data_IF_921846999854
#
_entry.id   IF_921846999854
#
_cell.length_a   1.000
_cell.length_b   1.000
_cell.length_c   1.000
_cell.angle_alpha   90.00
_cell.angle_beta   90.00
_cell.angle_gamma   90.00
#
_symmetry.space_group_name_H-M   'P 1'
#
loop_
_entity.id
_entity.type
_entity.pdbx_description
1 polymer ?
#
# COMPACT_ATOMS: atom_id res chain seq x y z
N UNK A 1 -18.27 10.13 -32.64
CA UNK A 1 -16.83 9.18 -32.64
C UNK A 1 -17.20 8.76 -30.76
N UNK A 2 -17.16 7.73 -30.50
CA UNK A 2 -17.36 7.16 -29.45
C UNK A 2 -15.96 6.59 -28.97
N UNK A 3 -15.70 7.47 -28.49
CA UNK A 3 -14.32 7.36 -27.64
C UNK A 3 -14.17 6.41 -26.77
N UNK A 4 -14.45 5.35 -26.60
CA UNK A 4 -14.62 4.35 -25.51
C UNK A 4 -13.19 4.17 -25.09
N UNK A 5 -12.75 5.00 -24.14
CA UNK A 5 -12.01 5.22 -22.86
C UNK A 5 -11.42 3.61 -22.32
N UNK A 6 -10.48 2.72 -22.19
CA UNK A 6 -10.57 1.40 -21.63
C UNK A 6 -10.16 2.29 -20.31
N UNK A 7 -10.76 1.02 -19.70
CA UNK A 7 -10.85 1.82 -17.61
C UNK A 7 -9.27 1.60 -17.86
N UNK A 8 -8.24 0.99 -18.59
CA UNK A 8 -6.88 1.23 -18.05
C UNK A 8 -6.63 2.94 -18.63
N UNK A 9 -6.74 3.52 -19.26
CA UNK A 9 -6.78 4.72 -19.80
C UNK A 9 -7.40 5.95 -19.28
N UNK A 10 -8.43 5.47 -18.66
CA UNK A 10 -9.22 6.11 -17.46
C UNK A 10 -8.59 6.64 -15.92
N UNK A 11 -8.15 4.91 -15.22
CA UNK A 11 -7.23 4.98 -14.55
C UNK A 11 -6.26 6.03 -14.69
N UNK A 12 -5.15 5.81 -15.46
CA UNK A 12 -3.98 6.52 -16.37
C UNK A 12 -4.32 8.42 -16.38
N UNK A 13 -5.48 8.54 -16.41
CA UNK A 13 -6.01 9.82 -16.78
C UNK A 13 -6.44 10.20 -15.35
N UNK A 14 -7.30 9.91 -14.34
CA UNK A 14 -7.50 9.92 -12.90
C UNK A 14 -6.14 10.23 -12.75
N UNK A 15 -5.02 9.40 -12.80
CA UNK A 15 -3.87 9.64 -11.51
C UNK A 15 -3.20 10.51 -12.07
N UNK A 16 -2.86 10.92 -13.72
CA UNK A 16 -2.34 11.89 -13.95
C UNK A 16 -3.17 13.49 -13.56
N UNK A 17 -4.15 13.62 -14.42
CA UNK A 17 -5.28 14.76 -13.71
C UNK A 17 -5.86 14.83 -13.09
N UNK A 18 -6.56 13.49 -12.27
CA UNK A 18 -7.17 13.40 -11.11
C UNK A 18 -6.59 14.71 -9.98
N UNK A 19 -7.82 15.19 -8.66
CA UNK A 19 -7.07 15.61 -7.72
C UNK A 19 -6.49 14.84 -6.51
N UNK A 20 -6.09 15.93 -5.75
CA UNK A 20 -5.04 15.09 -4.68
C UNK A 20 -5.39 14.01 -3.90
N UNK A 21 -7.13 13.79 -3.54
CA UNK A 21 -7.90 12.63 -3.35
C UNK A 21 -8.10 11.46 -3.70
N UNK A 22 -7.65 11.57 -5.24
CA UNK A 22 -8.05 10.27 -6.12
C UNK A 22 -6.53 9.62 -6.19
N UNK A 23 -5.10 10.83 -6.34
CA UNK A 23 -3.58 10.21 -6.11
C UNK A 23 -3.57 9.63 -5.05
N UNK A 24 -4.23 10.19 -3.41
CA UNK A 24 -4.22 9.47 -2.73
C UNK A 24 -5.22 8.01 -2.06
N UNK A 25 -6.24 7.74 -3.17
CA UNK A 25 -6.77 6.48 -3.07
C UNK A 25 -5.93 5.44 -4.00
N UNK A 26 -5.35 6.34 -5.08
CA UNK A 26 -4.49 5.03 -6.03
C UNK A 26 -3.24 4.34 -5.28
N UNK A 27 -2.53 5.36 -4.36
CA UNK A 27 -1.59 5.09 -3.46
C UNK A 27 -2.21 4.08 -2.50
N UNK A 28 -2.85 4.08 -1.75
CA UNK A 28 -3.34 3.48 -0.60
C UNK A 28 -3.52 2.41 -1.77
N UNK A 29 -4.39 1.94 -3.08
CA UNK A 29 -4.38 0.48 -3.20
C UNK A 29 -3.36 0.36 -3.84
N UNK A 30 -2.29 0.68 -4.42
CA UNK A 30 -1.11 0.49 -4.75
C UNK A 30 0.07 -0.11 -3.50
N UNK A 31 -0.22 0.44 -2.57
CA UNK A 31 0.31 -0.12 -1.14
C UNK A 31 -0.64 -1.30 -0.89
N UNK A 32 -1.61 -1.66 -0.57
CA UNK A 32 -2.37 -2.87 -0.74
C UNK A 32 -1.85 -4.09 -1.40
N UNK A 33 -1.70 -3.67 -2.85
CA UNK A 33 -1.89 -4.87 -3.61
C UNK A 33 0.02 -5.20 -3.41
N UNK A 34 0.88 -4.09 -2.89
CA UNK A 34 2.13 -4.56 -2.98
C UNK A 34 1.83 -5.22 -1.96
N UNK A 35 1.41 -4.99 -0.28
CA UNK A 35 1.57 -6.01 0.56
C UNK A 35 1.20 -7.47 0.32
N UNK A 36 -0.03 -7.46 -0.61
CA UNK A 36 -0.72 -8.87 -0.44
C UNK A 36 0.69 -9.55 -1.56
N UNK A 37 1.18 -8.50 -2.41
CA UNK A 37 2.41 -9.70 -3.52
C UNK A 37 3.27 -9.69 -2.51
N UNK A 38 4.06 -9.16 -1.65
CA UNK A 38 4.74 -9.79 -0.79
C UNK A 38 4.33 -10.87 0.69
N UNK A 39 3.36 -10.77 0.83
CA UNK A 39 2.78 -11.96 1.87
C UNK A 39 3.02 -12.89 0.93
N UNK A 40 2.57 -13.14 -0.08
CA UNK A 40 2.10 -14.41 -1.50
C UNK A 40 3.39 -15.04 -1.43
N UNK A 41 4.56 -14.07 -2.11
CA UNK A 41 6.16 -14.44 -2.16
C UNK A 41 6.76 -15.12 -0.94
N UNK A 42 6.45 -14.81 0.36
CA UNK A 42 6.70 -15.06 1.57
C UNK A 42 6.21 -16.27 1.83
N UNK A 43 4.98 -16.40 1.36
CA UNK A 43 4.21 -18.03 1.34
C UNK A 43 5.07 -19.12 0.69
N UNK A 44 5.24 -18.63 -0.32
CA UNK A 44 6.42 -19.72 -1.49
C UNK A 44 7.67 -19.61 -1.22
N UNK A 45 8.24 -18.94 -0.61
CA UNK A 45 9.66 -19.19 -0.04
C UNK A 45 9.44 -19.75 1.34
N UNK A 46 8.19 -19.86 1.87
CA UNK A 46 8.87 -20.53 3.25
C UNK A 46 8.93 -20.04 4.74
N UNK A 47 9.15 -18.71 3.91
CA UNK A 47 9.09 -17.36 4.92
C UNK A 47 8.32 -16.13 5.85
N UNK A 48 6.30 -16.88 5.54
CA UNK A 48 6.06 -16.29 5.76
C UNK A 48 6.46 -15.14 7.01
N UNK A 49 7.12 -16.24 8.10
CA UNK A 49 7.24 -15.58 9.37
C UNK A 49 8.40 -14.56 9.81
N UNK A 50 9.18 -14.71 8.80
CA UNK A 50 9.73 -13.46 8.69
C UNK A 50 8.93 -12.53 8.11
N UNK A 51 8.29 -12.29 6.30
CA UNK A 51 8.11 -11.90 6.19
C UNK A 51 7.08 -11.01 6.23
N UNK A 52 6.21 -11.24 7.45
CA UNK A 52 4.81 -10.49 8.23
C UNK A 52 5.81 -9.95 9.26
N UNK A 53 6.59 -10.28 9.99
CA UNK A 53 7.47 -9.60 10.71
C UNK A 53 8.21 -8.37 10.59
N UNK A 54 8.62 -8.62 8.86
CA UNK A 54 9.27 -7.17 8.28
C UNK A 54 7.82 -6.23 7.43
N UNK A 55 6.64 -7.02 6.88
CA UNK A 55 5.82 -5.85 6.49
C UNK A 55 4.93 -4.76 7.91
N UNK A 56 5.51 -6.00 9.26
CA UNK A 56 4.13 -5.31 10.57
C UNK A 56 5.53 -3.88 10.88
N UNK A 57 6.88 -4.07 11.06
CA UNK A 57 8.17 -3.13 10.93
C UNK A 57 7.90 -2.16 10.15
N UNK A 58 7.27 -2.13 8.82
CA UNK A 58 7.15 -1.07 7.61
C UNK A 58 6.01 -0.15 8.04
N UNK A 59 4.93 -1.44 7.95
CA UNK A 59 3.70 -0.52 8.15
C UNK A 59 2.84 -0.52 8.94
N UNK A 60 2.76 -1.09 10.32
CA UNK A 60 2.30 -0.54 11.81
C UNK A 60 2.91 0.54 12.45
N UNK A 61 2.17 0.81 12.92
CA UNK A 61 2.60 2.34 14.04
C UNK A 61 3.00 1.59 14.79
N UNK A 62 4.42 1.49 15.19
CA UNK A 62 5.93 1.77 15.93
C UNK A 62 5.14 2.52 17.29
N UNK A 63 4.75 1.57 18.58
CA UNK A 63 4.64 2.57 20.18
C UNK A 63 5.31 3.26 20.68
N UNK A 64 6.25 3.17 20.68
CA UNK A 64 7.57 3.96 20.33
C UNK A 64 8.12 5.29 19.44
N UNK A 65 8.49 6.31 20.36
CA UNK A 65 8.83 7.28 20.16
C UNK A 65 10.16 7.73 18.75
N UNK A 66 10.93 6.02 19.74
CA UNK A 66 12.19 6.37 18.84
C UNK A 66 12.18 5.61 17.58
N UNK A 67 11.02 4.68 17.49
CA UNK A 67 10.51 4.15 16.20
C UNK A 67 9.97 4.62 14.85
N UNK A 68 9.03 5.49 15.56
CA UNK A 68 8.22 6.89 15.00
C UNK A 68 9.30 7.00 14.10
N UNK A 69 10.50 8.23 14.83
CA UNK A 69 11.43 9.33 13.98
C UNK A 69 11.87 8.34 12.53
N UNK A 70 12.21 7.12 13.31
CA UNK A 70 12.60 6.20 11.71
C UNK A 70 12.07 5.70 10.93
N UNK A 71 11.00 5.63 11.05
CA UNK A 71 9.55 5.37 10.01
C UNK A 71 8.61 6.36 9.89
N UNK A 72 8.70 7.72 9.86
CA UNK A 72 7.63 8.71 9.69
C UNK A 72 6.35 8.31 8.72
N UNK A 73 6.49 7.89 8.02
CA UNK A 73 5.71 7.36 6.95
C UNK A 73 4.50 6.22 7.72
N UNK A 74 4.51 5.57 8.83
CA UNK A 74 3.97 4.74 9.21
C UNK A 74 2.64 5.11 9.67
N UNK A 75 2.43 6.59 10.24
CA UNK A 75 1.31 7.37 9.93
C UNK A 75 0.44 7.34 8.82
N UNK A 76 0.96 7.07 7.47
CA UNK A 76 0.06 7.00 6.85
C UNK A 76 -0.18 5.79 6.23
N UNK A 77 0.76 4.74 6.27
CA UNK A 77 0.78 3.84 5.81
C UNK A 77 0.08 2.49 6.81
N UNK A 78 -0.37 2.64 8.22
CA UNK A 78 -0.65 2.34 9.30
C UNK A 78 -2.47 2.80 9.30
N UNK A 79 -2.94 3.69 8.71
CA UNK A 79 -4.27 3.50 8.17
C UNK A 79 -4.75 2.92 6.97
N UNK A 80 -3.64 2.62 6.23
CA UNK A 80 -3.84 1.74 5.10
C UNK A 80 -3.61 0.28 5.36
N UNK A 81 -2.99 0.15 6.15
CA UNK A 81 -2.83 -1.19 6.66
C UNK A 81 -3.30 -2.16 7.64
N UNK A 82 -4.38 -2.39 6.99
CA UNK A 82 -5.91 -3.25 7.79
C UNK A 82 -4.90 -5.08 7.95
N UNK A 83 -4.33 -5.45 8.70
CA UNK A 83 -3.91 -6.92 8.62
C UNK A 83 -5.17 -7.71 9.12
N UNK A 84 -6.45 -7.31 9.31
CA UNK A 84 -7.67 -7.94 9.50
C UNK A 84 -8.49 -8.17 8.21
N UNK A 85 -9.17 -9.47 7.65
CA UNK A 85 -9.73 -9.70 7.09
C UNK A 85 -11.78 -9.15 7.51
#
# INVERSE_FOLDING_TARGET
MNGQRTLFEELKYQLKFGGTHIQLLFVNAAVFVFIGVITVIGRLTNTDEQTQSILAQIFTLDTDFAGFIKSPWTIITSIFAHFSF
#
